data_IF_652715539071
#
_entry.id   IF_652715539071
#
_cell.length_a   1.000
_cell.length_b   1.000
_cell.length_c   1.000
_cell.angle_alpha   90.00
_cell.angle_beta   90.00
_cell.angle_gamma   90.00
#
_symmetry.space_group_name_H-M   'P 1'
#
loop_
_entity.id
_entity.type
_entity.pdbx_description
1 polymer ?
#
# COMPACT_ATOMS: atom_id res chain seq x y z
N UNK A 1 -1.08 -23.21 8.26
CA UNK A 1 -0.88 -24.42 8.94
C UNK A 1 0.26 -24.26 10.13
N UNK A 2 0.58 -23.19 10.66
CA UNK A 2 1.36 -23.18 12.17
C UNK A 2 0.96 -22.00 13.12
N UNK A 3 -0.51 -21.21 12.31
CA UNK A 3 -1.03 -20.25 13.25
C UNK A 3 -2.44 -20.96 14.65
N UNK A 4 -1.82 -22.53 14.90
CA UNK A 4 -3.03 -23.25 15.79
C UNK A 4 -2.32 -23.89 16.62
N UNK A 5 -0.87 -24.02 16.61
CA UNK A 5 0.03 -24.49 17.64
C UNK A 5 0.81 -23.87 18.74
N UNK A 6 0.11 -23.73 20.15
CA UNK A 6 0.83 -23.02 21.21
C UNK A 6 1.69 -23.10 21.65
N UNK A 7 2.41 -24.61 21.04
CA UNK A 7 3.91 -24.95 21.24
C UNK A 7 4.69 -24.19 20.46
N UNK A 8 4.20 -23.73 19.49
CA UNK A 8 5.05 -22.58 18.22
C UNK A 8 5.13 -21.50 18.68
N UNK A 9 4.72 -20.46 19.96
CA UNK A 9 4.98 -19.86 20.73
C UNK A 9 6.20 -19.18 21.63
N UNK A 10 7.18 -18.72 20.86
CA UNK A 10 8.16 -18.47 21.52
C UNK A 10 7.79 -17.25 22.69
N UNK A 11 7.16 -16.50 23.72
CA UNK A 11 7.64 -15.53 24.21
C UNK A 11 5.92 -14.60 23.46
N UNK A 12 4.85 -15.21 23.42
CA UNK A 12 3.96 -15.19 22.92
C UNK A 12 3.52 -14.55 21.43
N UNK A 13 4.55 -14.82 20.83
CA UNK A 13 4.83 -13.94 18.90
C UNK A 13 5.21 -15.29 18.26
N UNK A 14 4.25 -15.47 17.00
CA UNK A 14 4.47 -16.40 16.21
C UNK A 14 6.00 -15.94 15.19
N UNK A 15 7.00 -16.69 15.89
CA UNK A 15 8.33 -16.26 14.84
C UNK A 15 7.84 -16.47 13.63
N UNK A 16 8.44 -15.41 12.72
CA UNK A 16 8.33 -15.67 11.14
C UNK A 16 9.65 -17.44 11.32
N UNK A 17 9.22 -18.20 10.07
CA UNK A 17 9.77 -19.14 10.03
C UNK A 17 11.37 -18.95 9.75
N UNK A 18 11.88 -17.88 8.93
CA UNK A 18 13.31 -18.05 9.67
C UNK A 18 14.10 -17.53 11.05
N UNK A 19 13.11 -16.77 12.04
CA UNK A 19 13.00 -16.91 13.42
C UNK A 19 12.80 -18.44 14.09
N UNK A 20 12.43 -19.03 13.72
CA UNK A 20 11.95 -20.86 13.99
C UNK A 20 13.35 -21.57 13.30
N UNK A 21 13.77 -21.30 12.68
CA UNK A 21 14.92 -21.82 11.84
C UNK A 21 16.66 -21.69 12.66
N UNK A 22 16.59 -20.33 13.35
CA UNK A 22 17.70 -19.77 14.12
C UNK A 22 17.07 -20.43 15.33
N UNK A 23 16.19 -20.22 15.81
CA UNK A 23 16.36 -21.23 17.10
C UNK A 23 16.52 -22.87 17.23
N UNK A 24 16.24 -23.12 16.05
CA UNK A 24 16.32 -24.72 15.61
C UNK A 24 18.02 -24.86 15.11
N UNK A 25 18.63 -24.28 15.29
CA UNK A 25 19.84 -24.42 14.73
C UNK A 25 20.78 -24.16 15.87
N UNK A 26 21.34 -25.12 15.82
CA UNK A 26 22.56 -25.31 17.03
C UNK A 26 24.05 -24.66 16.68
N UNK A 27 23.77 -24.34 15.70
CA UNK A 27 25.42 -24.05 15.29
C UNK A 27 25.76 -22.51 14.96
N UNK A 28 26.74 -21.84 15.43
CA UNK A 28 26.90 -20.49 15.28
C UNK A 28 26.61 -19.68 13.56
N UNK A 29 27.54 -20.70 12.80
CA UNK A 29 27.35 -20.20 11.86
C UNK A 29 26.16 -20.19 10.73
N UNK A 30 25.46 -21.03 10.95
CA UNK A 30 24.06 -21.22 10.57
C UNK A 30 23.41 -19.97 11.06
N UNK A 31 22.59 -19.69 12.03
CA UNK A 31 22.63 -18.33 12.63
C UNK A 31 22.86 -17.04 12.25
N UNK A 32 24.33 -17.03 11.84
CA UNK A 32 25.11 -15.79 11.25
C UNK A 32 24.40 -15.30 10.00
N UNK A 33 24.42 -16.39 8.97
CA UNK A 33 23.76 -16.58 7.75
C UNK A 33 22.36 -16.48 7.84
N UNK A 34 21.61 -17.14 8.43
CA UNK A 34 20.35 -16.80 8.84
C UNK A 34 19.64 -15.29 8.69
N UNK A 35 20.71 -14.62 10.00
CA UNK A 35 20.84 -13.20 10.37
C UNK A 35 21.25 -12.51 9.34
N UNK A 36 22.35 -12.72 8.48
CA UNK A 36 22.69 -11.88 7.63
C UNK A 36 21.37 -11.54 6.35
N UNK A 37 20.59 -12.73 6.17
CA UNK A 37 19.55 -12.73 5.16
C UNK A 37 18.31 -12.40 5.66
N UNK A 38 18.30 -12.33 7.28
CA UNK A 38 16.95 -11.12 7.22
C UNK A 38 17.10 -9.90 7.49
N UNK A 39 18.32 -9.10 7.43
CA UNK A 39 19.09 -8.16 7.31
C UNK A 39 19.07 -7.50 5.74
N UNK A 40 19.46 -8.57 4.92
CA UNK A 40 19.21 -8.28 3.64
C UNK A 40 17.70 -8.17 2.83
N UNK A 41 16.53 -8.75 3.53
CA UNK A 41 15.39 -9.12 3.72
C UNK A 41 14.93 -7.87 3.86
N UNK A 42 15.32 -7.43 4.93
CA UNK A 42 14.80 -5.88 5.19
C UNK A 42 14.97 -4.88 4.30
N UNK A 43 16.19 -4.92 4.26
CA UNK A 43 16.90 -3.87 3.24
C UNK A 43 15.91 -3.79 1.67
N UNK A 44 15.72 -4.97 0.90
CA UNK A 44 15.04 -5.25 -0.31
C UNK A 44 13.49 -4.77 0.24
N UNK A 45 12.85 -5.04 1.24
CA UNK A 45 11.23 -4.02 1.71
C UNK A 45 11.55 -2.73 1.56
N UNK A 46 12.53 -2.07 2.47
CA UNK A 46 12.41 -0.74 2.32
C UNK A 46 12.75 -0.04 0.81
N UNK A 47 13.62 -0.34 -0.04
CA UNK A 47 14.01 -0.38 -1.44
C UNK A 47 12.89 -0.54 -2.17
N UNK A 48 11.88 -1.44 -2.21
CA UNK A 48 10.85 -1.86 -2.71
C UNK A 48 9.79 -1.02 -2.43
N UNK A 49 9.23 -0.38 -0.98
CA UNK A 49 8.70 0.70 -0.84
C UNK A 49 8.99 2.32 -1.29
N UNK A 50 10.59 2.44 -1.46
CA UNK A 50 10.71 3.73 -1.70
C UNK A 50 10.50 3.82 -3.25
N UNK A 51 10.92 2.90 -3.92
CA UNK A 51 10.49 3.01 -5.69
C UNK A 51 9.43 3.14 -5.66
N UNK A 52 8.57 2.05 -5.07
CA UNK A 52 6.66 2.30 -5.79
C UNK A 52 6.36 3.62 -5.37
N UNK A 53 6.97 4.09 -3.62
CA UNK A 53 6.05 5.28 -3.29
C UNK A 53 5.94 6.56 -4.41
N UNK A 54 7.73 6.97 -4.86
CA UNK A 54 7.88 8.11 -5.71
C UNK A 54 6.76 7.92 -6.91
N UNK A 55 7.15 6.52 -7.70
CA UNK A 55 5.89 6.39 -8.67
C UNK A 55 4.86 6.99 -7.99
N UNK A 56 4.46 6.39 -7.16
CA UNK A 56 2.51 6.48 -6.99
C UNK A 56 2.44 8.76 -7.00
N UNK A 57 3.82 8.89 -6.02
CA UNK A 57 3.59 10.44 -5.77
C UNK A 57 3.79 11.09 -7.16
N UNK A 58 5.09 10.61 -8.31
CA UNK A 58 4.54 11.32 -9.73
C UNK A 58 3.11 11.26 -9.98
N UNK A 59 2.80 10.06 -10.50
CA UNK A 59 1.60 10.10 -10.79
C UNK A 59 0.19 10.87 -10.50
N UNK A 60 0.27 10.88 -9.24
CA UNK A 60 -0.41 12.02 -8.03
C UNK A 60 -0.12 13.52 -8.64
N UNK A 61 0.77 13.51 -9.02
CA UNK A 61 1.42 15.40 -9.55
C UNK A 61 0.89 15.20 -10.62
N UNK A 62 0.91 14.08 -11.95
CA UNK A 62 0.33 14.92 -13.53
C UNK A 62 -0.89 14.79 -12.75
N UNK A 63 -1.68 14.11 -12.26
CA UNK A 63 -3.03 14.38 -12.06
C UNK A 63 -3.66 15.25 -11.64
N UNK A 64 -2.53 16.39 -10.88
CA UNK A 64 -2.70 17.81 -10.45
C UNK A 64 -3.41 17.83 -8.78
N UNK A 65 -3.22 16.52 -8.15
CA UNK A 65 -3.38 16.08 -7.22
C UNK A 65 -2.41 16.50 -6.18
N UNK A 66 -1.18 16.72 -6.17
CA UNK A 66 0.01 16.93 -5.73
C UNK A 66 1.01 17.94 -6.99
N UNK A 67 1.73 19.40 -5.69
CA UNK A 67 2.62 20.26 -6.66
C UNK A 67 3.24 19.74 -7.95
N UNK A 68 3.34 20.63 -8.56
CA UNK A 68 4.25 20.28 -10.16
C UNK A 68 6.03 19.75 -9.59
N UNK A 69 5.87 20.46 -8.64
CA UNK A 69 7.79 19.79 -8.50
C UNK A 69 8.18 18.59 -7.93
N UNK A 70 6.98 17.86 -7.32
CA UNK A 70 7.26 16.33 -6.97
C UNK A 70 7.39 15.22 -8.15
N UNK A 71 6.90 15.77 -9.12
CA UNK A 71 6.93 15.15 -10.99
C UNK A 71 8.26 15.94 -11.59
N UNK A 72 8.97 16.46 -10.88
CA UNK A 72 10.13 17.02 -11.87
C UNK A 72 11.08 16.20 -11.62
N UNK A 73 11.48 15.76 -12.75
CA UNK A 73 12.73 14.86 -12.95
C UNK A 73 13.84 15.44 -13.32
N UNK A 74 15.14 15.27 -12.16
CA UNK A 74 16.62 15.97 -12.18
C UNK A 74 16.93 15.25 -14.06
N UNK A 75 17.71 16.10 -14.46
CA UNK A 75 17.71 15.46 -16.25
C UNK A 75 19.43 14.66 -16.05
N UNK A 76 19.86 15.09 -14.73
CA UNK A 76 20.94 14.37 -14.55
C UNK A 76 20.71 12.87 -14.41
N UNK A 77 19.78 12.37 -13.35
CA UNK A 77 19.61 11.26 -12.64
C UNK A 77 18.40 10.71 -13.38
N UNK A 78 18.00 11.25 -14.50
CA UNK A 78 16.32 10.59 -14.85
C UNK A 78 15.43 10.10 -13.84
N UNK A 79 15.78 10.73 -12.64
CA UNK A 79 14.84 10.37 -11.57
C UNK A 79 14.16 11.54 -10.86
N UNK A 80 12.99 10.98 -10.50
CA UNK A 80 12.07 12.23 -9.72
C UNK A 80 13.00 12.47 -7.89
N UNK A 81 14.13 13.09 -8.18
CA UNK A 81 14.33 13.14 -7.02
C UNK A 81 14.05 14.32 -5.90
N UNK A 82 12.92 14.94 -6.13
CA UNK A 82 12.32 15.98 -5.54
C UNK A 82 11.17 14.77 -4.59
N UNK A 83 10.42 13.95 -5.64
CA UNK A 83 9.73 12.86 -4.51
C UNK A 83 10.70 12.37 -3.64
N UNK A 84 11.72 11.82 -3.87
CA UNK A 84 12.50 10.95 -2.98
C UNK A 84 13.20 11.57 -1.55
N UNK A 85 13.22 13.00 -1.92
CA UNK A 85 13.19 13.84 -0.51
C UNK A 85 12.14 13.96 0.25
N UNK A 86 11.14 14.08 -0.35
CA UNK A 86 9.59 14.48 0.09
C UNK A 86 9.30 13.28 1.07
N UNK A 87 9.44 12.16 0.46
CA UNK A 87 9.32 11.21 1.13
C UNK A 87 9.65 10.64 1.82
N UNK A 88 11.45 10.84 1.73
CA UNK A 88 12.61 10.35 3.26
C UNK A 88 12.44 11.65 4.03
N UNK A 89 11.77 13.19 3.49
CA UNK A 89 11.45 14.07 5.44
C UNK A 89 10.43 13.46 6.05
N UNK A 90 9.47 13.12 4.96
CA UNK A 90 7.94 13.13 5.55
C UNK A 90 8.41 11.72 6.57
N UNK A 91 9.30 10.39 6.08
CA UNK A 91 9.60 9.27 7.59
C UNK A 91 10.16 9.78 8.25
N UNK A 92 10.55 10.95 8.25
CA UNK A 92 11.72 11.26 9.67
C UNK A 92 10.90 11.53 10.81
N UNK A 93 9.79 12.24 10.89
CA UNK A 93 9.31 11.69 12.37
C UNK A 93 8.08 10.99 12.82
N UNK A 94 7.85 10.47 11.67
CA UNK A 94 7.28 8.95 11.85
C UNK A 94 8.07 7.46 12.36
N UNK A 95 9.44 7.72 11.69
CA UNK A 95 10.57 7.29 12.64
C UNK A 95 10.75 7.43 14.15
N UNK A 96 10.86 8.96 14.20
CA UNK A 96 10.91 9.15 15.94
C UNK A 96 9.72 8.70 16.40
N UNK A 97 9.10 9.04 16.18
CA UNK A 97 7.92 8.78 17.03
C UNK A 97 7.76 6.84 17.51
N UNK A 98 7.84 6.06 16.03
CA UNK A 98 8.41 4.90 16.37
C UNK A 98 8.99 4.41 17.50
N UNK A 99 9.91 5.23 17.43
CA UNK A 99 11.16 5.17 18.22
C UNK A 99 11.38 5.47 19.84
N UNK A 100 10.64 5.92 19.94
CA UNK A 100 10.13 7.00 21.10
C UNK A 100 8.58 6.85 21.95
N UNK A 101 7.71 6.13 21.32
CA UNK A 101 6.93 5.76 21.68
C UNK A 101 6.41 4.06 22.15
N UNK A 102 6.55 3.60 22.90
CA UNK A 102 6.46 2.33 23.15
C UNK A 102 4.99 1.30 22.57
N UNK A 103 4.17 2.13 22.37
CA UNK A 103 3.11 1.97 21.99
C UNK A 103 2.66 1.71 20.60
N UNK A 104 3.70 2.13 19.90
CA UNK A 104 3.24 2.37 18.30
C UNK A 104 3.60 1.06 17.85
N UNK A 105 4.12 0.06 18.20
CA UNK A 105 3.89 -1.40 17.67
C UNK A 105 2.41 -1.54 17.57
N UNK A 106 1.51 -1.73 18.16
CA UNK A 106 0.03 -1.34 17.52
C UNK A 106 -0.16 -1.21 16.56
N UNK A 107 0.31 0.26 16.39
CA UNK A 107 -0.45 0.68 15.13
C UNK A 107 0.23 0.68 13.75
N UNK A 108 1.72 0.17 13.91
CA UNK A 108 2.20 -0.95 12.65
C UNK A 108 0.91 -1.85 12.04
N UNK A 109 0.54 -2.57 12.89
CA UNK A 109 -0.80 -3.48 12.32
C UNK A 109 -1.97 -2.96 12.03
N UNK A 110 -2.57 -1.63 12.29
CA UNK A 110 -3.21 -1.07 11.61
C UNK A 110 -2.77 -0.09 10.65
N UNK A 111 -1.52 -0.01 10.02
CA UNK A 111 -0.71 -0.11 9.04
C UNK A 111 -1.29 -1.36 7.56
N UNK A 112 -1.35 -2.85 8.03
CA UNK A 112 -1.69 -3.90 7.22
C UNK A 112 -3.11 -3.40 7.00
N UNK A 113 -4.24 -3.37 7.59
CA UNK A 113 -5.09 -3.09 7.92
C UNK A 113 -5.52 -1.76 6.82
N UNK A 114 -4.81 -0.95 6.69
CA UNK A 114 -5.04 0.24 6.00
C UNK A 114 -4.48 -0.27 4.55
N UNK A 115 -3.74 -1.02 4.34
CA UNK A 115 -2.72 -1.81 2.55
C UNK A 115 -3.92 -2.90 2.81
N UNK A 116 -4.65 -3.10 3.41
CA UNK A 116 -5.85 -3.87 2.95
C UNK A 116 -7.17 -3.48 2.12
N UNK A 117 -7.68 -2.13 2.70
CA UNK A 117 -8.46 -1.26 2.26
C UNK A 117 -8.19 -0.71 1.08
N UNK A 118 -6.82 -0.28 0.41
CA UNK A 118 -6.48 0.04 -0.05
C UNK A 118 -6.98 -1.25 -1.70
N UNK A 119 -6.10 -2.44 -0.97
CA UNK A 119 -6.45 -3.45 -2.36
C UNK A 119 -7.64 -3.60 -2.46
N UNK A 120 -8.71 -3.68 -1.65
CA UNK A 120 -9.96 -3.85 -1.43
C UNK A 120 -10.43 -2.67 -2.68
N UNK A 121 -10.31 -1.63 -2.33
CA UNK A 121 -10.96 -0.54 -3.05
C UNK A 121 -10.03 -0.53 -4.97
N UNK A 122 -9.21 -1.22 -4.74
CA UNK A 122 -8.12 -1.25 -6.01
C UNK A 122 -9.08 -2.67 -6.80
N UNK A 123 -9.37 -3.03 -6.12
CA UNK A 123 -10.09 -4.39 -6.96
C UNK A 123 -11.57 -4.04 -7.40
N UNK A 124 -12.07 -3.28 -6.59
CA UNK A 124 -13.05 -2.79 -6.99
C UNK A 124 -13.28 -1.44 -8.21
N UNK A 125 -12.36 -1.08 -8.09
CA UNK A 125 -11.89 -0.14 -9.38
C UNK A 125 -11.32 -0.64 -10.77
N UNK A 126 -10.79 -1.86 -10.56
CA UNK A 126 -10.42 -2.76 -12.00
C UNK A 126 -11.44 -3.46 -12.22
N UNK A 127 -12.45 -4.11 -11.16
CA UNK A 127 -13.75 -4.53 -11.57
C UNK A 127 -15.06 -3.93 -12.35
N UNK A 128 -14.60 -2.27 -12.08
CA UNK A 128 -15.63 -1.65 -12.97
C UNK A 128 -15.05 -0.51 -13.70
N UNK A 129 -13.70 -1.20 -13.94
CA UNK A 129 -12.58 -0.81 -15.58
C UNK A 129 -13.30 -0.97 -16.82
N UNK A 130 -13.89 -1.69 -16.79
CA UNK A 130 -14.62 -2.29 -18.04
C UNK A 130 -15.67 -1.38 -18.60
N UNK A 131 -16.55 -0.49 -17.22
CA UNK A 131 -17.66 -0.46 -17.30
C UNK A 131 -17.48 1.03 -17.54
N UNK A 132 -16.78 1.54 -16.75
CA UNK A 132 -16.56 2.71 -16.46
C UNK A 132 -15.86 3.89 -17.55
N UNK A 133 -14.47 3.22 -18.25
CA UNK A 133 -13.58 3.42 -18.84
C UNK A 133 -13.64 2.64 -19.70
N UNK A 134 -13.97 2.61 -20.64
CA UNK A 134 -14.41 1.56 -21.82
C UNK A 134 -13.27 1.48 -22.85
N UNK A 135 -13.04 2.66 -23.67
CA UNK A 135 -12.21 3.21 -24.52
C UNK A 135 -10.63 2.58 -23.65
N UNK A 136 -10.29 3.04 -22.78
CA UNK A 136 -9.21 2.28 -22.31
C UNK A 136 -8.69 1.43 -21.96
N UNK A 137 -10.15 0.36 -21.71
CA UNK A 137 -10.14 -1.34 -21.15
C UNK A 137 -9.81 -1.16 -23.00
N UNK A 138 -10.72 -1.09 -23.79
CA UNK A 138 -10.54 -1.54 -25.49
C UNK A 138 -9.39 -1.83 -26.19
N UNK A 139 -8.61 -0.90 -25.20
CA UNK A 139 -7.31 -0.39 -25.51
C UNK A 139 -6.01 -1.33 -24.92
N UNK A 140 -6.33 -1.72 -24.05
CA UNK A 140 -5.66 -2.84 -23.54
C UNK A 140 -4.92 -4.02 -23.28
N UNK A 141 -4.20 -4.93 -23.63
CA UNK A 141 -3.87 -6.40 -23.31
C UNK A 141 -5.10 -7.25 -23.05
N UNK A 142 -5.62 -6.56 -21.53
CA UNK A 142 -6.97 -7.45 -20.99
C UNK A 142 -8.17 -7.57 -21.84
N UNK A 143 -8.53 -6.90 -22.41
CA UNK A 143 -9.65 -6.73 -23.43
C UNK A 143 -10.51 -8.10 -24.14
N UNK A 144 -8.70 -8.74 -24.24
CA UNK A 144 -9.18 -9.74 -25.11
C UNK A 144 -9.39 -11.35 -24.08
N UNK A 145 -9.38 -11.22 -23.05
CA UNK A 145 -9.58 -12.28 -22.13
C UNK A 145 -11.39 -11.82 -21.64
N UNK A 146 -11.91 -12.54 -21.94
CA UNK A 146 -13.33 -12.16 -21.98
C UNK A 146 -13.98 -14.00 -21.17
N UNK A 147 -14.51 -14.22 -20.25
CA UNK A 147 -15.12 -15.84 -20.20
C UNK A 147 -16.45 -16.05 -20.12
N UNK A 148 -17.53 -15.91 -21.10
CA UNK A 148 -18.44 -15.92 -20.68
C UNK A 148 -19.46 -14.73 -21.22
N UNK A 149 -18.44 -13.95 -22.27
CA UNK A 149 -19.01 -12.16 -22.10
C UNK A 149 -19.01 -11.21 -21.00
N UNK A 150 -18.56 -11.47 -20.28
CA UNK A 150 -17.77 -10.98 -18.87
C UNK A 150 -16.19 -10.59 -19.03
N UNK A 151 -15.95 -9.73 -18.91
CA UNK A 151 -14.03 -8.95 -18.73
C UNK A 151 -13.91 -9.89 -17.78
N UNK A 152 -12.95 -10.91 -18.11
CA UNK A 152 -11.77 -11.37 -17.02
C UNK A 152 -12.01 -10.89 -15.75
N UNK A 153 -11.11 -9.20 -15.90
CA UNK A 153 -10.67 -8.45 -14.94
C UNK A 153 -12.26 -8.28 -14.02
N UNK A 154 -13.26 -8.18 -14.47
CA UNK A 154 -14.23 -7.70 -13.64
C UNK A 154 -14.70 -8.77 -12.82
N UNK A 155 -14.60 -10.17 -12.88
CA UNK A 155 -14.75 -11.07 -12.27
C UNK A 155 -13.86 -11.45 -11.25
N UNK A 156 -12.36 -11.66 -11.66
CA UNK A 156 -11.33 -11.46 -10.74
C UNK A 156 -11.24 -9.66 -9.71
N UNK A 157 -11.34 -9.28 -10.34
CA UNK A 157 -11.87 -7.73 -9.30
C UNK A 157 -13.06 -8.24 -8.69
N UNK A 158 -13.69 -8.58 -8.97
CA UNK A 158 -15.18 -8.47 -7.92
C UNK A 158 -15.05 -10.02 -7.23
N UNK A 159 -14.20 -10.81 -7.33
CA UNK A 159 -13.41 -11.59 -6.45
C UNK A 159 -12.78 -11.20 -5.48
N UNK A 160 -11.52 -10.68 -5.88
CA UNK A 160 -10.52 -10.24 -4.99
C UNK A 160 -11.51 -9.03 -4.08
N UNK A 161 -11.97 -8.18 -4.20
CA UNK A 161 -13.49 -7.30 -3.35
C UNK A 161 -13.82 -8.20 -2.48
N UNK A 162 -14.62 -9.06 -3.04
CA UNK A 162 -15.17 -9.83 -1.91
C UNK A 162 -14.44 -10.25 -0.90
N UNK A 163 -13.54 -10.99 -1.54
CA UNK A 163 -12.40 -12.15 -0.59
C UNK A 163 -11.56 -11.04 0.56
N UNK A 164 -11.42 -10.11 -0.21
CA UNK A 164 -10.02 -8.73 0.87
C UNK A 164 -11.49 -7.73 2.13
N UNK A 165 -12.41 -7.94 1.31
CA UNK A 165 -13.97 -7.51 1.92
C UNK A 165 -14.03 -8.40 3.54
N UNK A 166 -14.01 -9.71 3.12
CA UNK A 166 -14.39 -10.67 4.48
C UNK A 166 -13.02 -10.78 5.13
N UNK A 167 -11.33 -10.35 4.48
CA UNK A 167 -10.65 -10.63 5.42
C UNK A 167 -10.66 -8.80 6.25
N UNK A 168 -10.58 -7.68 5.97
CA UNK A 168 -11.39 -6.69 6.34
C UNK A 168 -11.97 -6.59 7.66
N UNK A 169 -13.06 -7.07 7.29
CA UNK A 169 -14.41 -7.60 8.23
C UNK A 169 -13.97 -8.62 9.46
N UNK A 170 -13.13 -10.15 9.18
CA UNK A 170 -12.36 -10.02 9.90
C UNK A 170 -11.29 -9.79 10.60
N UNK A 171 -10.72 -9.06 9.97
CA UNK A 171 -10.29 -7.32 10.84
C UNK A 171 -10.05 -6.73 11.57
N UNK A 172 -11.69 -6.32 11.84
CA UNK A 172 -12.22 -5.48 12.13
C UNK A 172 -13.06 -5.83 13.68
N UNK A 173 -13.09 -7.16 13.43
CA UNK A 173 -13.85 -8.32 14.25
C UNK A 173 -13.27 -9.05 15.38
N UNK A 174 -12.04 -9.72 14.81
CA UNK A 174 -10.99 -10.63 14.92
C UNK A 174 -10.40 -9.65 16.19
N UNK A 175 -9.93 -9.43 17.42
CA UNK A 175 -9.03 -9.29 18.33
C UNK A 175 -8.36 -10.19 17.88
N UNK A 176 -7.68 -10.99 18.11
CA UNK A 176 -6.16 -11.43 17.07
C UNK A 176 -5.42 -11.60 16.13
N UNK A 177 -6.03 -10.58 15.09
CA UNK A 177 -5.40 -10.14 13.81
C UNK A 177 -4.63 -8.93 14.63
N UNK A 178 -4.79 -8.52 15.61
CA UNK A 178 -4.24 -7.10 16.13
C UNK A 178 -4.86 -5.48 15.62
N UNK A 179 -6.13 -5.43 15.50
CA UNK A 179 -6.70 -4.02 15.55
C UNK A 179 -7.33 -4.05 17.24
N UNK A 180 -6.49 -4.21 17.74
CA UNK A 180 -6.60 -4.40 19.21
C UNK A 180 -6.85 -3.21 20.23
N UNK A 181 -6.31 -1.88 19.73
CA UNK A 181 -6.81 -0.37 20.08
C UNK A 181 -7.44 0.75 19.27
N UNK A 182 -8.31 1.33 20.29
CA UNK A 182 -9.04 2.67 19.51
C UNK A 182 -8.19 3.24 18.57
N UNK A 183 -6.78 3.25 19.00
CA UNK A 183 -6.01 4.49 18.77
C UNK A 183 -5.59 4.12 16.80
N UNK A 184 -5.61 2.78 17.47
CA UNK A 184 -5.16 2.35 16.06
C UNK A 184 -6.30 2.52 14.42
N UNK A 185 -7.60 1.91 14.70
CA UNK A 185 -8.85 2.38 14.12
C UNK A 185 -8.90 4.11 14.84
N UNK A 186 -8.99 4.74 15.28
CA UNK A 186 -9.07 6.45 14.65
C UNK A 186 -7.96 6.75 13.78
N UNK A 187 -6.58 6.12 14.04
CA UNK A 187 -5.57 6.34 12.84
C UNK A 187 -5.55 6.05 11.85
N UNK A 188 -6.13 5.08 11.38
CA UNK A 188 -6.39 4.21 10.26
C UNK A 188 -7.70 5.34 9.68
N UNK A 189 -8.74 5.46 10.43
CA UNK A 189 -9.97 6.01 9.67
C UNK A 189 -9.66 7.45 9.72
N UNK A 190 -9.03 7.99 10.52
CA UNK A 190 -8.60 9.19 10.15
C UNK A 190 -7.45 9.48 9.18
N UNK A 191 -6.82 8.97 8.62
CA UNK A 191 -5.81 8.58 7.44
C UNK A 191 -6.47 8.70 5.87
N UNK A 192 -8.15 7.85 6.13
CA UNK A 192 -8.99 7.82 5.09
C UNK A 192 -9.50 9.25 4.89
N UNK A 193 -9.91 9.76 6.02
CA UNK A 193 -10.65 11.03 5.87
C UNK A 193 -9.81 11.80 5.57
N UNK A 194 -8.16 12.40 6.13
CA UNK A 194 -7.24 12.98 5.49
C UNK A 194 -7.19 13.01 4.10
N UNK A 195 -7.41 11.97 3.50
CA UNK A 195 -6.94 11.45 2.15
C UNK A 195 -8.07 12.28 1.52
N UNK A 196 -8.97 11.49 1.34
CA UNK A 196 -10.58 11.91 1.25
C UNK A 196 -10.70 13.50 1.30
N UNK A 197 -10.56 13.83 2.34
CA UNK A 197 -10.67 15.63 2.68
C UNK A 197 -9.51 16.11 1.08
N UNK A 198 -8.79 15.41 1.50
CA UNK A 198 -6.93 16.32 0.63
C UNK A 198 -7.62 16.51 -1.04
N UNK A 199 -8.26 14.76 -1.37
CA UNK A 199 -8.59 14.80 -2.63
C UNK A 199 -9.79 15.87 -3.20
N UNK A 200 -10.64 16.43 -2.02
CA UNK A 200 -11.71 17.14 -2.46
C UNK A 200 -11.13 19.15 -2.09
N UNK A 201 -10.33 18.94 -1.62
CA UNK A 201 -9.40 20.15 -1.43
C UNK A 201 -8.91 20.56 -2.76
N UNK A 202 -7.95 19.93 -3.35
CA UNK A 202 -7.22 19.82 -4.71
C UNK A 202 -8.00 19.69 -5.26
N UNK A 203 -8.91 18.64 -5.59
CA UNK A 203 -10.00 19.24 -7.22
C UNK A 203 -10.68 20.18 -7.33
N UNK A 204 -11.22 20.77 -5.94
CA UNK A 204 -11.44 22.48 -5.85
C UNK A 204 -10.65 23.79 -6.12
N UNK A 205 -9.60 23.30 -5.71
CA UNK A 205 -8.26 24.34 -5.79
C UNK A 205 -8.00 24.19 -7.16
N UNK A 206 -8.15 23.30 -8.32
CA UNK A 206 -7.91 23.14 -9.77
C UNK A 206 -9.16 23.41 -10.21
N UNK A 207 -10.70 23.18 -9.96
CA UNK A 207 -11.36 23.64 -10.91
C UNK A 207 -11.71 25.71 -10.58
N UNK A 208 -10.94 26.20 -9.55
CA UNK A 208 -11.25 27.56 -9.02
C UNK A 208 -9.87 27.99 -10.32
N UNK A 209 -8.86 27.18 -10.99
CA UNK A 209 -7.72 27.84 -11.75
C UNK A 209 -8.08 27.09 -13.40
N UNK A 210 -9.61 27.08 -13.32
CA UNK A 210 -10.18 26.75 -14.72
C UNK A 210 -9.62 25.27 -14.97
N UNK A 211 -9.45 24.70 -14.39
CA UNK A 211 -8.37 22.72 -14.64
C UNK A 211 -9.83 22.11 -14.33
N UNK A 212 -10.27 21.35 -15.32
CA UNK A 212 -10.78 19.93 -14.39
C UNK A 212 -10.20 18.66 -15.12
N UNK A 213 -9.97 18.10 -13.27
CA UNK A 213 -9.26 17.42 -13.25
C UNK A 213 -9.77 15.65 -13.78
N UNK A 214 -11.33 15.87 -14.02
CA UNK A 214 -12.05 14.81 -14.48
C UNK A 214 -11.33 14.12 -16.14
N UNK A 215 -10.77 15.42 -16.27
CA UNK A 215 -10.38 14.79 -17.92
C UNK A 215 -9.08 14.22 -17.76
N UNK A 216 -8.15 14.62 -16.31
CA UNK A 216 -6.36 13.98 -16.43
C UNK A 216 -6.86 12.37 -16.28
N UNK A 217 -8.05 11.73 -15.72
CA UNK A 217 -8.82 10.83 -15.48
C UNK A 217 -9.08 10.18 -16.80
N UNK A 218 -9.19 10.88 -17.62
CA UNK A 218 -9.91 10.20 -18.99
C UNK A 218 -8.69 10.25 -20.81
N UNK A 219 -7.61 11.09 -19.70
CA UNK A 219 -6.48 11.12 -21.40
C UNK A 219 -5.59 10.24 -20.64
N UNK A 220 -5.04 9.05 -21.63
CA UNK A 220 -3.94 8.62 -21.05
C UNK A 220 -3.03 9.39 -21.26
N UNK A 221 -2.09 9.84 -20.41
CA UNK A 221 -1.02 10.64 -20.47
C UNK A 221 0.00 10.36 -21.38
N UNK A 222 0.26 11.46 -22.17
CA UNK A 222 1.05 11.47 -23.37
C UNK A 222 2.83 11.13 -23.13
N UNK A 223 2.86 9.88 -23.27
CA UNK A 223 4.51 9.57 -23.15
C UNK A 223 5.26 10.42 -22.87
#
# INVERSE_FOLDING_TARGET
YWLGLDEALISGFYLWPNMIAVALAANPLIVFIIGLGYILNSHQIVHNCYIGMTRVMVAMSLDRLLPEWISQVDEKRHTPANAHWAYFIASIPVIFLYNMHPGWVGLTLGVTFACGYVFVITCLAGALLPYRAKDVYESSPGAAYKVGGIPLVTILGGLGFLLGSGMLFLFMFDARLGLTSALAYQVVFGILLVSGIWYFVAKNAQKSKGINVDYAFKEIPPE
#
